data_IF_468148673234
#
_entry.id   IF_468148673234
#
_cell.length_a   1.000
_cell.length_b   1.000
_cell.length_c   1.000
_cell.angle_alpha   90.00
_cell.angle_beta   90.00
_cell.angle_gamma   90.00
#
_symmetry.space_group_name_H-M   'P 1'
#
loop_
_entity.id
_entity.type
_entity.pdbx_description
1 polymer ?
#
# COMPACT_ATOMS: atom_id res chain seq x y z
N UNK A 1 -11.40 1.91 5.57
CA UNK A 1 -12.44 1.54 5.36
C UNK A 1 -12.66 -0.23 5.77
N UNK A 2 -13.81 -0.69 5.73
CA UNK A 2 -14.12 -1.83 6.23
C UNK A 2 -13.25 -2.76 5.32
N UNK A 3 -12.37 -3.71 6.07
CA UNK A 3 -12.27 -5.07 5.62
C UNK A 3 -12.95 -6.04 4.77
N UNK A 4 -13.17 -6.39 3.67
CA UNK A 4 -14.02 -7.66 3.09
C UNK A 4 -12.75 -8.44 2.50
N UNK A 5 -13.11 -9.67 2.56
CA UNK A 5 -12.21 -10.98 1.66
C UNK A 5 -11.74 -10.50 0.15
N UNK A 6 -12.35 -10.07 -0.75
CA UNK A 6 -11.79 -9.68 -1.63
C UNK A 6 -10.66 -8.50 -1.47
N UNK A 7 -11.24 -7.66 -0.26
CA UNK A 7 -10.10 -7.13 -0.38
C UNK A 7 -8.44 -7.61 0.34
N UNK A 8 -8.76 -8.61 1.32
CA UNK A 8 -8.22 -9.31 2.03
C UNK A 8 -7.41 -10.08 0.91
N UNK A 9 -7.66 -10.63 -0.28
CA UNK A 9 -7.34 -11.74 -1.28
C UNK A 9 -6.34 -10.54 -2.39
N UNK A 10 -6.72 -9.73 -2.49
CA UNK A 10 -5.69 -8.33 -3.42
C UNK A 10 -4.59 -8.73 -2.50
N UNK A 11 -4.25 -8.20 -0.97
CA UNK A 11 -3.44 -8.09 -0.42
C UNK A 11 -2.91 -8.95 0.35
N UNK A 12 -3.33 -10.45 -0.25
CA UNK A 12 -2.40 -11.60 -0.25
C UNK A 12 -1.76 -11.84 -1.12
N UNK A 13 -2.12 -11.23 -2.37
CA UNK A 13 -1.62 -11.46 -3.74
C UNK A 13 -0.69 -10.25 -3.84
N UNK A 14 -0.85 -8.75 -3.51
CA UNK A 14 -0.42 -7.86 -3.29
C UNK A 14 1.63 -8.56 -2.63
N UNK A 15 1.00 -8.89 -1.59
CA UNK A 15 2.20 -9.49 -0.41
C UNK A 15 2.95 -10.59 -0.96
N UNK A 16 2.37 -11.54 -1.77
CA UNK A 16 3.11 -12.78 -2.76
C UNK A 16 3.90 -12.48 -3.69
N UNK A 17 3.23 -11.17 -4.16
CA UNK A 17 4.58 -10.24 -5.39
C UNK A 17 5.17 -9.89 -5.07
N UNK A 18 5.47 -8.57 -3.66
CA UNK A 18 5.80 -7.93 -3.25
C UNK A 18 7.03 -8.28 -2.10
N UNK A 19 6.48 -9.23 -1.68
CA UNK A 19 7.21 -9.61 -0.01
C UNK A 19 7.15 -8.80 1.33
N UNK A 20 6.19 -7.55 0.80
CA UNK A 20 5.83 -6.20 2.17
C UNK A 20 4.97 -7.12 3.23
N UNK A 21 5.14 -6.71 4.51
CA UNK A 21 4.48 -6.91 5.83
C UNK A 21 2.92 -7.26 5.77
N UNK A 22 2.20 -8.34 6.06
CA UNK A 22 0.77 -8.04 6.09
C UNK A 22 -0.21 -6.99 6.40
N UNK A 23 0.16 -5.90 7.19
CA UNK A 23 0.12 -4.66 7.47
C UNK A 23 -0.21 -3.66 6.29
N UNK A 24 1.14 -3.74 5.64
CA UNK A 24 1.41 -3.04 4.31
C UNK A 24 0.76 -3.36 3.31
N UNK A 25 0.73 -4.62 2.75
CA UNK A 25 -0.13 -5.17 2.28
C UNK A 25 -1.35 -4.82 1.84
N UNK A 26 -2.51 -5.07 3.56
CA UNK A 26 -3.88 -4.18 3.34
C UNK A 26 -3.73 -2.88 3.28
N UNK A 27 -2.86 -1.92 3.57
CA UNK A 27 -3.22 -0.59 3.80
C UNK A 27 -2.89 -0.01 2.14
N UNK A 28 -1.68 -0.96 1.06
CA UNK A 28 -1.71 -0.97 -0.28
C UNK A 28 -2.91 -1.64 -0.85
N UNK A 29 -3.70 -2.34 -0.61
CA UNK A 29 -4.95 -3.11 -1.21
C UNK A 29 -6.16 -1.83 -0.73
N UNK A 30 -6.42 -1.25 0.20
CA UNK A 30 -7.05 -0.56 0.43
C UNK A 30 -7.07 1.05 -0.44
N UNK A 31 -6.19 1.41 -0.69
CA UNK A 31 -5.73 3.01 -1.48
C UNK A 31 -5.68 2.48 -3.12
N UNK A 32 -5.17 1.03 -3.45
CA UNK A 32 -5.53 0.76 -5.05
C UNK A 32 -6.73 0.41 -5.21
N UNK A 33 -7.85 0.09 -4.12
CA UNK A 33 -9.06 -0.31 -4.25
C UNK A 33 -10.26 0.70 -3.94
N UNK A 34 -9.49 2.20 -3.72
CA UNK A 34 -10.19 3.07 -3.44
C UNK A 34 -9.87 4.40 -4.58
N UNK A 35 -8.65 3.89 -4.95
CA UNK A 35 -7.92 4.59 -6.27
C UNK A 35 -7.52 6.06 -5.17
N UNK A 36 -6.69 5.60 -4.17
CA UNK A 36 -6.28 7.30 -3.40
C UNK A 36 -5.73 7.74 -3.94
N UNK A 37 -5.44 9.15 -4.23
CA UNK A 37 -4.86 9.97 -4.80
C UNK A 37 -3.29 10.35 -4.42
N UNK A 38 -3.11 9.80 -3.07
CA UNK A 38 -1.56 9.90 -2.46
C UNK A 38 -1.43 8.99 -1.41
N UNK A 39 -0.85 8.11 -1.40
CA UNK A 39 -0.47 6.80 -0.31
C UNK A 39 1.17 7.50 0.57
N UNK A 40 0.73 8.00 1.36
CA UNK A 40 1.84 8.64 2.13
C UNK A 40 2.48 7.90 3.29
N UNK A 41 3.55 7.48 3.59
CA UNK A 41 4.17 6.34 4.34
C UNK A 41 6.15 6.62 4.48
N UNK A 42 6.70 6.65 5.52
CA UNK A 42 7.76 6.43 5.84
C UNK A 42 8.57 5.29 5.63
N UNK A 43 7.83 4.40 5.17
CA UNK A 43 8.64 3.05 4.72
C UNK A 43 8.72 3.47 3.06
N UNK A 44 10.03 3.18 2.91
CA UNK A 44 10.35 3.73 1.55
C UNK A 44 10.14 1.99 0.55
N UNK A 45 10.19 0.81 1.64
CA UNK A 45 10.07 -0.32 0.74
C UNK A 45 8.54 -0.52 -0.07
N UNK A 46 7.96 0.26 0.52
CA UNK A 46 6.15 0.21 -0.19
C UNK A 46 6.34 0.84 -2.17
N UNK A 47 7.72 1.70 -2.42
CA UNK A 47 7.57 1.82 -4.07
C UNK A 47 7.85 0.60 -4.60
N UNK A 48 8.24 -0.66 -3.93
CA UNK A 48 7.96 -2.09 -4.64
C UNK A 48 7.12 -2.04 -5.38
N UNK A 49 5.75 -1.25 -5.13
CA UNK A 49 4.13 -1.64 -5.80
C UNK A 49 4.33 -0.52 -7.02
N UNK A 50 4.09 -0.76 -7.61
CA UNK A 50 4.75 0.18 -9.12
C UNK A 50 3.09 1.28 -9.67
N UNK A 51 1.74 0.43 -9.19
CA UNK A 51 0.31 1.25 -9.17
C UNK A 51 0.09 2.26 -7.94
N UNK A 52 0.97 2.10 -6.62
CA UNK A 52 0.44 2.53 -5.69
C UNK A 52 1.12 4.39 -5.82
N UNK A 53 0.18 5.29 -5.99
CA UNK A 53 0.34 6.57 -5.66
C UNK A 53 1.71 6.76 -4.18
N UNK A 54 2.88 7.16 -3.76
CA UNK A 54 3.10 7.01 -3.08
C UNK A 54 4.39 8.32 -3.42
N UNK A 55 4.41 8.68 -1.80
CA UNK A 55 5.04 9.73 -1.37
C UNK A 55 5.46 9.10 -0.13
N UNK A 56 7.01 9.54 0.18
CA UNK A 56 7.92 9.52 1.12
C UNK A 56 8.11 10.81 2.10
N UNK A 57 7.11 10.50 3.33
CA UNK A 57 6.80 11.97 4.21
C UNK A 57 8.01 12.56 4.55
N UNK A 58 9.26 12.10 4.76
CA UNK A 58 10.24 12.62 5.21
C UNK A 58 11.09 13.56 4.17
N UNK A 59 10.49 13.37 2.96
CA UNK A 59 11.07 14.36 1.40
C UNK A 59 10.21 15.67 1.54
N UNK A 60 9.33 15.79 2.50
CA UNK A 60 8.93 17.44 2.56
C UNK A 60 8.80 17.77 4.06
N UNK A 61 9.53 17.02 5.13
CA UNK A 61 10.04 17.64 6.27
C UNK A 61 11.27 18.69 5.94
N UNK A 62 11.30 19.72 6.86
CA UNK A 62 12.07 20.52 6.66
C UNK A 62 13.18 20.04 7.82
#
# INVERSE_FOLDING_TARGET
MPLSPVLLEQAASLRAATGIKTPDAIHAACALARKAVLFISNDKALQCIPELPFAYLNDYLP
#
